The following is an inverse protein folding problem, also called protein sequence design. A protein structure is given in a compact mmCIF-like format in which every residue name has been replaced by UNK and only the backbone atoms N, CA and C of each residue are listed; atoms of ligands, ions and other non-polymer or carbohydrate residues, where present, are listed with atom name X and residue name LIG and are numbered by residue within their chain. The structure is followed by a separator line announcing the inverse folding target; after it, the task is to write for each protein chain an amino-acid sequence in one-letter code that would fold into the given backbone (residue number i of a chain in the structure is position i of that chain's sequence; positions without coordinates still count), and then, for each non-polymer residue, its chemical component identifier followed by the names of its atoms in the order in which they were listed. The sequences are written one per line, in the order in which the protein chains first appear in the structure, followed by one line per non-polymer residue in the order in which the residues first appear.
data_IF_572444389612
#
_entry.id   IF_572444389612
#
_cell.length_a   1.000
_cell.length_b   1.000
_cell.length_c   1.000
_cell.angle_alpha   90.00
_cell.angle_beta   90.00
_cell.angle_gamma   90.00
#
_symmetry.space_group_name_H-M   'P 1'
#
loop_
_entity.id
_entity.type
_entity.pdbx_description
1 polymer ?
#
# COMPACT_ATOMS: atom_id res chain seq x y z
N UNK A 1 -5.37 -15.63 -0.52
CA UNK A 1 -4.82 -14.96 -1.36
C UNK A 1 -3.54 -13.91 -1.29
N UNK A 2 -4.49 -13.10 -0.19
CA UNK A 2 -3.54 -11.44 -0.27
C UNK A 2 -2.42 -11.79 0.48
N UNK A 3 -2.54 -12.49 2.00
CA UNK A 3 -1.50 -12.53 2.20
C UNK A 3 0.06 -13.38 1.28
N UNK A 4 -0.50 -14.03 0.35
CA UNK A 4 0.83 -14.82 -0.67
C UNK A 4 1.10 -13.97 -1.84
N UNK A 5 0.63 -12.75 -1.99
CA UNK A 5 0.97 -11.54 -2.54
C UNK A 5 1.64 -10.41 -1.85
N UNK A 6 1.84 -10.90 -0.87
CA UNK A 6 2.56 -9.78 0.30
C UNK A 6 3.76 -10.43 0.24
N UNK A 7 3.91 -11.83 0.81
CA UNK A 7 4.49 -12.07 0.88
C UNK A 7 5.46 -13.18 0.00
N UNK A 8 4.93 -12.94 -1.54
CA UNK A 8 5.71 -13.23 -2.80
C UNK A 8 6.56 -11.78 -2.95
N UNK A 9 5.77 -10.33 -2.59
CA UNK A 9 6.35 -9.35 -3.08
C UNK A 9 7.37 -9.00 -2.00
N UNK A 10 7.36 -9.16 -0.77
CA UNK A 10 8.67 -9.05 0.05
C UNK A 10 9.63 -10.35 -0.33
N UNK A 11 9.46 -11.22 -0.47
CA UNK A 11 10.43 -12.26 -0.95
C UNK A 11 11.32 -12.01 -2.53
N UNK A 12 10.34 -11.58 -3.31
CA UNK A 12 10.94 -10.32 -4.37
C UNK A 12 11.64 -9.38 -4.27
N UNK A 13 11.03 -8.68 -3.26
CA UNK A 13 11.82 -7.19 -2.72
C UNK A 13 13.23 -7.79 -1.86
N UNK A 14 13.34 -8.53 -0.94
CA UNK A 14 14.35 -9.50 -0.75
C UNK A 14 15.46 -10.30 -1.11
N UNK A 15 15.04 -11.18 -2.08
CA UNK A 15 15.63 -11.48 -3.27
C UNK A 15 16.39 -10.53 -3.96
N UNK A 16 15.61 -9.26 -4.50
CA UNK A 16 16.89 -8.26 -5.05
C UNK A 16 17.72 -7.62 -4.36
N UNK A 17 17.54 -7.59 -2.98
CA UNK A 17 18.31 -6.63 -1.88
C UNK A 17 19.07 -7.77 -1.23
N UNK A 18 19.25 -8.71 -1.50
CA UNK A 18 20.58 -10.00 -1.29
C UNK A 18 22.10 -9.12 -1.86
N UNK A 19 23.19 -9.11 -0.58
CA UNK A 19 24.23 -8.77 -1.59
C UNK A 19 24.67 -9.96 -2.39
N UNK A 20 25.02 -9.56 -3.75
CA UNK A 20 25.57 -10.69 -4.52
C UNK A 20 27.31 -10.55 -3.77
N UNK A 21 27.41 -11.23 -2.95
CA UNK A 21 28.74 -11.70 -2.54
C UNK A 21 29.03 -13.28 -3.04
N UNK A 22 29.62 -13.22 -4.78
CA UNK A 22 30.17 -14.24 -5.62
C UNK A 22 31.13 -14.81 -4.50
N UNK A 23 30.57 -16.42 -4.34
CA UNK A 23 31.62 -17.56 -4.33
C UNK A 23 30.91 -18.29 -4.96
N UNK A 24 32.19 -19.07 -6.08
CA UNK A 24 32.38 -19.86 -6.78
C UNK A 24 32.32 -21.22 -5.93
N UNK A 25 31.37 -22.01 -6.35
CA UNK A 25 31.62 -23.44 -5.91
C UNK A 25 30.72 -24.55 -6.74
N UNK A 26 31.34 -26.08 -7.41
CA UNK A 26 31.14 -26.34 -8.17
C UNK A 26 29.35 -27.51 -7.75
N UNK A 27 28.71 -27.77 -8.51
CA UNK A 27 27.81 -28.65 -8.69
C UNK A 27 27.85 -29.87 -7.75
N UNK A 28 26.74 -30.71 -6.68
CA UNK A 28 25.77 -31.78 -8.64
C UNK A 28 24.32 -31.61 -8.03
N UNK A 29 23.28 -31.60 -9.01
CA UNK A 29 22.28 -32.17 -9.64
C UNK A 29 22.15 -33.32 -9.27
N UNK A 30 22.25 -33.82 -7.91
CA UNK A 30 22.00 -35.15 -7.47
C UNK A 30 20.95 -35.06 -6.53
N UNK A 31 20.36 -33.77 -5.99
CA UNK A 31 18.87 -33.75 -4.46
C UNK A 31 17.73 -33.50 -5.69
N UNK A 32 17.83 -33.76 -6.89
CA UNK A 32 16.20 -33.40 -7.44
C UNK A 32 15.49 -34.60 -8.24
N UNK A 33 16.65 -35.40 -8.25
CA UNK A 33 16.19 -36.76 -8.72
C UNK A 33 15.14 -37.87 -7.49
N UNK A 34 15.80 -37.07 -6.76
CA UNK A 34 15.20 -38.29 -5.47
C UNK A 34 14.01 -37.65 -4.97
N UNK A 35 13.62 -36.87 -5.02
CA UNK A 35 12.21 -36.19 -4.58
C UNK A 35 10.96 -36.15 -5.09
N UNK A 36 10.87 -36.97 -6.33
CA UNK A 36 9.98 -36.91 -7.86
C UNK A 36 10.02 -38.84 -7.02
N UNK A 37 10.50 -39.36 -7.12
CA UNK A 37 10.26 -40.58 -6.59
C UNK A 37 9.47 -40.99 -4.96
N UNK A 38 9.66 -40.34 -3.63
CA UNK A 38 8.67 -40.30 -3.13
C UNK A 38 7.55 -39.83 -3.14
N UNK A 39 7.06 -38.88 -3.98
CA UNK A 39 5.61 -38.24 -4.50
C UNK A 39 4.84 -39.19 -5.06
N UNK A 40 5.83 -39.97 -5.74
CA UNK A 40 4.95 -41.07 -6.50
C UNK A 40 4.32 -42.78 -5.46
N UNK A 41 5.18 -42.45 -4.22
CA UNK A 41 4.96 -43.52 -3.79
C UNK A 41 3.60 -43.64 -2.22
N UNK A 42 3.40 -41.92 -2.01
CA UNK A 42 1.79 -41.26 -1.71
C UNK A 42 0.44 -41.17 -2.03
N UNK A 43 0.59 -41.90 -3.56
CA UNK A 43 -1.03 -41.33 -4.03
C UNK A 43 -1.74 -42.88 -4.07
N UNK A 44 -1.27 -44.07 -3.40
CA UNK A 44 -1.58 -45.34 -3.80
C UNK A 44 -2.52 -45.84 -2.12
N UNK A 45 -3.39 -45.08 -1.43
CA UNK A 45 -3.69 -45.12 -0.24
C UNK A 45 -4.68 -44.06 0.12
N UNK A 46 -5.91 -43.67 -0.65
CA UNK A 46 -7.04 -43.01 -0.20
C UNK A 46 -8.16 -43.30 -1.00
N UNK A 47 -8.38 -44.90 -1.39
CA UNK A 47 -9.90 -44.45 -1.96
C UNK A 47 -10.92 -44.92 -0.69
N UNK A 48 -11.45 -43.93 -0.24
CA UNK A 48 -12.96 -44.35 0.49
C UNK A 48 -13.87 -43.56 -0.17
N UNK A 49 -14.54 -44.60 -0.22
CA UNK A 49 -16.39 -44.30 -0.41
C UNK A 49 -17.02 -43.03 0.00
N UNK A 50 -17.39 -42.19 -0.68
CA UNK A 50 -18.14 -41.33 0.01
C UNK A 50 -20.01 -41.49 -0.60
N UNK A 51 -20.61 -42.52 0.13
CA UNK A 51 -22.02 -42.53 -0.32
C UNK A 51 -23.04 -41.25 -0.09
N UNK A 52 -23.59 -41.54 -1.17
CA UNK A 52 -24.52 -40.27 -0.87
C UNK A 52 -25.86 -40.45 0.28
N UNK A 53 -25.93 -39.37 0.71
CA UNK A 53 -26.97 -39.10 1.82
C UNK A 53 -27.64 -37.86 1.70
N UNK A 54 -29.23 -38.08 1.40
CA UNK A 54 -30.24 -37.54 0.95
C UNK A 54 -30.19 -36.73 1.57
N UNK A 55 -30.11 -35.69 2.19
CA UNK A 55 -30.84 -34.44 3.34
C UNK A 55 -32.29 -33.88 3.17
N UNK A 56 -33.18 -34.14 3.67
CA UNK A 56 -35.14 -33.87 3.69
C UNK A 56 -34.93 -32.72 4.42
N UNK A 57 -35.60 -31.29 3.95
CA UNK A 57 -35.80 -30.46 4.07
C UNK A 57 -37.26 -30.34 4.84
N UNK A 58 -37.54 -29.89 5.88
CA UNK A 58 -38.38 -30.04 6.65
C UNK A 58 -39.27 -28.80 6.32
N UNK A 59 -40.46 -28.39 5.71
CA UNK A 59 -41.14 -27.48 5.46
C UNK A 59 -41.74 -26.99 7.22
N UNK A 60 -42.14 -26.28 7.63
CA UNK A 60 -42.58 -25.45 8.86
C UNK A 60 -43.39 -24.42 8.38
N UNK A 61 -45.07 -24.54 8.16
CA UNK A 61 -45.71 -23.81 8.29
C UNK A 61 -46.01 -23.28 9.70
N UNK A 62 -45.58 -21.83 9.99
CA UNK A 62 -45.94 -21.14 11.28
C UNK A 62 -46.97 -20.06 10.94
N UNK A 63 -47.93 -20.18 11.42
CA UNK A 63 -49.09 -19.77 11.48
C UNK A 63 -48.84 -17.99 12.02
N UNK A 64 -49.44 -17.21 11.47
CA UNK A 64 -50.09 -15.53 11.81
C UNK A 64 -50.30 -15.71 13.30
N UNK A 65 -49.60 -14.87 14.08
CA UNK A 65 -50.34 -14.18 15.23
C UNK A 65 -49.98 -13.07 15.66
N UNK A 66 -51.10 -12.04 15.20
CA UNK A 66 -51.43 -10.34 15.32
C UNK A 66 -51.46 -10.54 16.61
N UNK A 67 -50.48 -9.85 17.61
CA UNK A 67 -51.57 -9.85 19.14
C UNK A 67 -51.00 -8.20 19.56
N UNK A 68 -51.57 -7.35 19.43
CA UNK A 68 -51.51 -5.80 20.25
C UNK A 68 -51.06 -6.70 21.81
N UNK A 69 -50.03 -6.34 22.80
CA UNK A 69 -49.98 -5.82 23.52
C UNK A 69 -49.35 -4.71 24.02
N UNK A 70 -50.56 -3.57 24.00
CA UNK A 70 -49.76 -2.21 25.25
C UNK A 70 -49.29 -2.77 26.64
N UNK A 71 -47.59 -3.18 27.21
CA UNK A 71 -47.95 -2.98 28.55
C UNK A 71 -46.38 -2.28 28.74
N UNK A 72 -46.87 -1.29 29.65
CA UNK A 72 -45.83 -0.49 30.75
C UNK A 72 -44.99 -0.29 30.31
N UNK A 73 -44.15 1.16 29.94
CA UNK A 73 -42.89 1.67 30.66
C UNK A 73 -42.33 1.43 31.82
N UNK A 74 -41.31 0.04 32.52
CA UNK A 74 -40.46 0.33 33.04
C UNK A 74 -39.21 0.51 32.90
N UNK A 75 -38.62 2.15 33.07
CA UNK A 75 -37.44 2.20 33.23
C UNK A 75 -36.45 1.53 33.84
N UNK A 76 -35.78 0.68 33.24
CA UNK A 76 -34.87 -0.33 33.65
C UNK A 76 -33.48 0.40 32.56
N UNK A 77 -33.28 1.48 34.03
CA UNK A 77 -31.86 2.02 33.35
C UNK A 77 -30.57 0.96 33.34
N UNK A 78 -30.81 -0.40 32.41
CA UNK A 78 -29.65 -0.76 32.12
C UNK A 78 -28.75 0.08 31.37
N UNK A 79 -27.54 0.39 31.98
CA UNK A 79 -26.50 0.94 31.98
C UNK A 79 -25.99 0.18 31.05
N UNK A 80 -25.62 -0.09 30.00
CA UNK A 80 -24.93 0.28 28.30
C UNK A 80 -23.53 0.41 29.18
N UNK A 81 -23.11 -0.70 29.86
CA UNK A 81 -21.05 -0.66 30.07
C UNK A 81 -20.54 -0.41 28.88
N UNK A 82 -20.56 1.04 28.26
CA UNK A 82 -20.07 1.42 27.29
C UNK A 82 -18.38 0.60 27.22
N UNK A 83 -18.66 -0.38 26.49
CA UNK A 83 -17.26 -0.97 25.86
C UNK A 83 -16.45 -0.21 25.67
N UNK A 84 -15.47 0.51 26.52
CA UNK A 84 -14.23 1.23 26.24
C UNK A 84 -13.38 0.24 25.54
N UNK A 85 -13.64 0.24 23.99
CA UNK A 85 -12.88 -0.33 23.17
C UNK A 85 -11.92 0.53 22.89
N UNK A 86 -10.29 -0.14 23.66
CA UNK A 86 -9.39 0.76 23.70
C UNK A 86 -9.00 0.56 22.14
N UNK A 87 -9.38 1.46 20.82
CA UNK A 87 -8.86 2.00 19.88
C UNK A 87 -7.69 2.42 20.56
N UNK A 88 -6.73 1.89 20.48
CA UNK A 88 -5.00 2.82 20.36
C UNK A 88 -5.58 3.66 19.39
N UNK A 89 -6.04 4.70 19.83
CA UNK A 89 -6.19 6.03 19.00
C UNK A 89 -5.20 6.58 18.71
N UNK A 90 -4.56 5.86 17.46
CA UNK A 90 -3.17 6.30 16.30
C UNK A 90 -3.16 7.89 16.67
N UNK A 91 -2.31 8.32 17.12
CA UNK A 91 -1.68 9.48 17.38
C UNK A 91 -0.78 9.47 16.55
N UNK A 92 -1.02 8.43 15.37
CA UNK A 92 -0.23 8.59 13.86
C UNK A 92 -1.16 9.53 13.03
N UNK A 93 -2.24 10.25 13.26
CA UNK A 93 -2.50 11.79 12.42
C UNK A 93 -1.45 12.69 12.23
N UNK A 94 -0.76 12.62 13.51
CA UNK A 94 0.15 13.92 13.59
C UNK A 94 1.48 14.07 13.63
N UNK A 95 1.88 12.35 13.21
CA UNK A 95 3.16 12.11 13.10
C UNK A 95 3.49 12.21 11.80
N UNK A 96 2.91 11.92 10.90
CA UNK A 96 3.12 11.51 9.50
C UNK A 96 3.51 12.66 8.75
N UNK A 97 3.11 14.42 8.83
CA UNK A 97 3.70 14.87 8.60
C UNK A 97 5.05 15.27 9.11
N UNK A 98 5.25 15.43 10.04
CA UNK A 98 6.46 15.53 11.11
C UNK A 98 7.60 14.47 10.31
N UNK A 99 7.28 13.34 10.45
CA UNK A 99 8.20 11.97 9.45
C UNK A 99 8.63 12.03 7.99
N UNK A 100 7.42 12.74 7.28
CA UNK A 100 7.77 13.52 6.09
C UNK A 100 8.32 14.39 5.91
N UNK A 101 8.33 15.57 6.27
CA UNK A 101 9.31 16.93 6.66
C UNK A 101 10.50 16.41 7.02
N UNK A 102 10.66 15.77 8.38
CA UNK A 102 11.83 15.42 8.86
C UNK A 102 12.82 14.36 7.50
N UNK A 103 11.97 13.15 7.20
CA UNK A 103 12.86 12.89 5.66
C UNK A 103 13.21 13.32 4.46
N UNK A 104 12.33 14.91 4.48
CA UNK A 104 12.50 15.22 3.53
C UNK A 104 13.62 16.52 3.62
N UNK A 105 13.81 16.59 4.89
CA UNK A 105 15.16 17.47 5.50
C UNK A 105 16.62 16.52 5.18
N UNK A 106 16.14 15.48 5.42
CA UNK A 106 17.83 15.15 5.04
C UNK A 106 17.76 14.19 4.07
N UNK A 107 17.14 13.84 3.02
CA UNK A 107 17.45 13.42 1.69
C UNK A 107 17.74 15.15 0.91
N UNK A 108 17.46 16.08 1.30
CA UNK A 108 17.41 17.85 0.74
C UNK A 108 18.67 17.68 1.21
N UNK A 109 19.32 17.54 2.43
CA UNK A 109 20.63 17.71 3.35
C UNK A 109 21.91 16.36 2.62
N UNK A 110 21.54 15.50 2.52
CA UNK A 110 22.09 14.24 1.19
C UNK A 110 22.28 14.90 0.05
N UNK A 111 21.39 15.67 -0.53
CA UNK A 111 21.53 16.04 -1.83
C UNK A 111 22.75 17.09 -1.87
N UNK A 112 22.72 18.16 -1.20
CA UNK A 112 23.61 19.12 -1.16
C UNK A 112 25.30 18.65 -0.57
N UNK A 113 25.11 17.55 0.44
CA UNK A 113 26.65 17.14 0.78
C UNK A 113 26.90 16.10 -0.23
N UNK A 114 26.30 15.18 -0.91
CA UNK A 114 26.36 14.55 -2.35
C UNK A 114 27.95 15.45 -3.19
N UNK A 115 29.01 15.55 -2.75
CA UNK A 115 30.00 16.29 -3.44
C UNK A 115 30.22 15.57 -4.59
N UNK A 116 30.54 14.07 -4.74
CA UNK A 116 31.05 13.34 -5.65
C UNK A 116 29.94 12.27 -7.05
N UNK A 117 28.79 12.29 -6.96
CA UNK A 117 27.79 11.99 -7.61
C UNK A 117 27.54 12.72 -8.88
N UNK A 118 27.20 12.20 -10.27
CA UNK A 118 26.32 12.43 -11.00
C UNK A 118 25.07 13.38 -10.95
N UNK A 119 25.01 14.48 -11.59
CA UNK A 119 24.16 15.18 -11.58
C UNK A 119 22.31 14.79 -11.17
N UNK A 120 21.80 13.55 -12.00
CA UNK A 120 21.22 12.83 -11.99
C UNK A 120 20.39 12.25 -10.46
N UNK A 121 21.52 12.28 -9.43
CA UNK A 121 21.45 11.48 -8.34
C UNK A 121 20.49 12.41 -7.55
N UNK A 122 21.56 13.92 -7.38
CA UNK A 122 21.41 14.99 -6.60
C UNK A 122 19.91 15.53 -6.93
N UNK A 123 19.35 14.96 -8.82
CA UNK A 123 17.86 15.59 -8.86
C UNK A 123 17.10 14.52 -8.39
N UNK A 124 17.26 13.34 -8.02
CA UNK A 124 16.25 12.32 -7.84
C UNK A 124 16.02 12.81 -5.96
N UNK A 125 16.87 12.93 -5.18
CA UNK A 125 17.16 12.90 -3.97
C UNK A 125 16.19 14.33 -3.90
N UNK A 126 16.69 15.40 -4.87
CA UNK A 126 15.54 16.95 -4.52
C UNK A 126 14.09 16.75 -4.92
N UNK A 127 14.04 15.49 -5.82
CA UNK A 127 12.34 15.62 -6.51
C UNK A 127 11.43 14.91 -5.21
N UNK A 128 12.29 13.63 -4.53
CA UNK A 128 11.48 12.72 -3.71
C UNK A 128 11.70 13.69 -2.73
N UNK A 129 12.66 14.39 -1.95
CA UNK A 129 12.43 15.81 -1.05
C UNK A 129 11.14 16.50 -1.12
N UNK A 130 10.93 17.06 -2.41
CA UNK A 130 10.33 17.82 -2.83
C UNK A 130 8.41 17.02 -2.63
N UNK A 131 8.55 15.79 -2.80
CA UNK A 131 7.75 14.95 -3.31
C UNK A 131 7.06 14.49 -1.67
N UNK A 132 7.92 14.32 -1.10
CA UNK A 132 7.95 13.89 0.29
C UNK A 132 6.79 15.12 0.89
N UNK A 133 7.66 16.47 0.80
CA UNK A 133 6.97 17.66 1.76
C UNK A 133 5.53 18.29 1.11
N UNK A 134 5.48 18.07 -0.12
CA UNK A 134 4.60 18.65 -0.85
C UNK A 134 3.25 17.71 -1.45
N UNK A 135 3.68 16.53 -1.48
CA UNK A 135 2.38 15.61 -2.01
C UNK A 135 2.40 14.81 -0.66
N UNK A 136 3.34 13.67 0.02
CA UNK A 136 2.63 12.90 0.32
C UNK A 136 2.20 13.40 1.92
N UNK A 137 2.67 14.50 2.53
CA UNK A 137 2.18 14.55 3.73
C UNK A 137 0.76 15.60 3.87
N UNK A 138 0.49 16.23 2.54
CA UNK A 138 -0.95 16.30 2.57
C UNK A 138 -1.72 15.16 1.92
N UNK A 139 -1.70 14.76 1.00
CA UNK A 139 -2.14 13.86 0.45
C UNK A 139 -2.81 12.36 1.19
N UNK A 140 -1.61 11.87 2.24
CA UNK A 140 -1.65 10.34 2.44
C UNK A 140 -2.53 10.90 3.84
N UNK A 141 -2.19 12.42 4.64
CA UNK A 141 -3.30 12.58 5.60
C UNK A 141 -4.99 12.55 5.72
N UNK A 142 -4.85 13.19 3.97
CA UNK A 142 -6.26 13.67 3.89
C UNK A 142 -6.52 12.13 3.70
N UNK A 143 -6.16 11.14 2.86
CA UNK A 143 -6.40 9.83 2.90
C UNK A 143 -6.65 8.78 3.63
N UNK A 144 -5.69 9.09 4.87
CA UNK A 144 -5.96 8.55 6.39
C UNK A 144 -7.18 9.09 6.71
N UNK A 145 -7.70 10.52 7.21
CA UNK A 145 -9.03 10.67 7.43
C UNK A 145 -9.80 10.72 6.92
N UNK A 146 -9.85 10.29 5.32
CA UNK A 146 -11.24 10.18 4.99
C UNK A 146 -11.43 8.63 5.23
N UNK A 147 -10.58 7.74 5.19
CA UNK A 147 -10.16 6.29 5.44
C UNK A 147 -10.86 6.21 7.22
N UNK A 148 -10.80 6.87 7.77
CA UNK A 148 -10.89 6.99 9.53
C UNK A 148 -12.67 7.19 9.59
N UNK A 149 -12.91 8.32 8.91
CA UNK A 149 -14.21 8.52 8.69
C UNK A 149 -15.35 7.08 8.11
N UNK A 150 -14.73 7.13 6.67
CA UNK A 150 -15.53 6.14 5.97
C UNK A 150 -15.42 5.10 7.22
N UNK A 151 -14.59 4.34 7.39
CA UNK A 151 -14.69 3.38 8.45
C UNK A 151 -15.52 3.18 9.77
N UNK A 152 -15.08 4.44 10.22
CA UNK A 152 -15.81 4.70 11.75
C UNK A 152 -17.31 5.37 11.56
N UNK A 153 -17.82 6.24 11.13
CA UNK A 153 -19.07 7.09 10.86
C UNK A 153 -20.07 6.60 9.68
N UNK A 154 -19.51 5.64 8.59
CA UNK A 154 -20.42 5.47 7.67
C UNK A 154 -20.62 3.12 7.39
N UNK A 155 -20.24 3.11 8.27
CA UNK A 155 -20.39 1.53 8.53
C UNK A 155 -20.81 0.61 9.38
N UNK A 156 -22.33 1.22 9.09
CA UNK A 156 -23.45 0.13 10.27
C UNK A 156 -23.33 -0.91 9.43
N UNK A 157 -23.58 -2.27 10.53
CA UNK A 157 -24.08 -3.64 10.19
C UNK A 157 -25.27 -3.77 8.77
N UNK A 158 -24.75 -3.89 7.67
CA UNK A 158 -25.97 -4.65 6.93
C UNK A 158 -25.45 -5.80 6.14
N UNK A 159 -26.30 -7.12 6.78
CA UNK A 159 -26.10 -7.99 5.52
C UNK A 159 -26.24 -8.26 4.36
N UNK A 160 -27.07 -7.42 3.35
CA UNK A 160 -27.39 -7.46 2.42
C UNK A 160 -26.77 -5.95 1.18
N UNK A 161 -26.83 -5.85 0.05
CA UNK A 161 -27.34 -5.01 -1.17
C UNK A 161 -26.10 -3.79 -0.91
N UNK A 162 -26.49 -2.42 -1.26
CA UNK A 162 -25.58 -1.47 -1.78
C UNK A 162 -24.61 -1.24 -0.48
N UNK A 163 -24.85 -1.53 0.97
CA UNK A 163 -24.46 -1.16 2.60
C UNK A 163 -23.23 -2.06 2.73
N UNK A 164 -23.36 -2.91 2.60
CA UNK A 164 -22.66 -3.98 2.56
C UNK A 164 -21.19 -3.83 1.34
N UNK A 165 -21.60 -3.43 0.40
CA UNK A 165 -20.83 -3.12 -0.77
C UNK A 165 -19.73 -1.90 -0.25
N UNK A 166 -20.91 -0.69 0.86
CA UNK A 166 -20.30 0.49 0.87
C UNK A 166 -19.12 -0.04 2.28
N UNK A 167 -19.70 -0.74 2.87
CA UNK A 167 -18.62 -1.46 4.40
C UNK A 167 -17.50 -2.24 3.78
N UNK A 168 -17.77 -2.94 2.73
CA UNK A 168 -16.25 -3.74 2.18
C UNK A 168 -15.34 -2.88 0.93
N UNK A 169 -15.98 -1.90 0.57
CA UNK A 169 -15.54 -0.38 0.41
C UNK A 169 -14.15 0.06 1.39
N UNK A 170 -15.15 0.82 2.10
CA UNK A 170 -13.93 1.20 3.49
C UNK A 170 -13.06 0.81 3.95
N UNK A 171 -13.23 -0.98 4.79
CA UNK A 171 -12.28 -1.76 4.95
C UNK A 171 -11.41 -1.75 3.98
N UNK A 172 -11.62 -2.00 2.59
CA UNK A 172 -10.49 -2.15 1.30
C UNK A 172 -9.63 -0.82 1.08
N UNK A 173 -10.06 0.28 1.32
CA UNK A 173 -9.45 1.59 1.47
C UNK A 173 -8.81 1.93 2.28
N UNK A 174 -8.78 1.53 3.29
CA UNK A 174 -8.61 1.57 4.45
C UNK A 174 -7.16 0.89 4.70
N UNK A 175 -7.41 -0.54 4.32
CA UNK A 175 -6.26 -1.10 3.94
C UNK A 175 -5.17 -1.27 2.84
N UNK A 176 -5.38 -0.43 1.66
CA UNK A 176 -5.35 0.18 0.74
C UNK A 176 -4.23 1.04 0.98
N UNK A 177 -4.40 1.96 1.63
CA UNK A 177 -3.94 3.44 2.25
C UNK A 177 -3.04 3.21 3.34
N UNK A 178 -2.86 2.02 4.07
CA UNK A 178 -2.16 1.88 5.02
C UNK A 178 -0.89 1.16 4.13
N UNK A 179 -0.87 0.08 2.90
CA UNK A 179 0.17 -1.00 2.43
C UNK A 179 0.67 0.51 1.57
N UNK A 180 0.58 1.63 1.26
CA UNK A 180 0.82 2.53 0.71
C UNK A 180 1.88 3.37 1.55
N UNK A 181 1.26 3.56 2.99
CA UNK A 181 2.11 4.84 3.71
C UNK A 181 2.99 4.30 4.12
N UNK A 182 3.37 1.95 4.47
CA UNK A 182 4.17 1.83 5.14
C UNK A 182 4.86 1.89 4.15
N UNK A 183 4.93 1.34 2.67
CA UNK A 183 5.51 0.94 1.41
C UNK A 183 6.34 2.69 1.01
N UNK A 184 5.77 3.79 0.93
CA UNK A 184 6.68 4.48 0.95
C UNK A 184 7.08 5.46 2.09
N UNK A 185 6.97 4.75 3.13
CA UNK A 185 7.68 4.97 4.19
C UNK A 185 9.01 4.25 4.89
N UNK A 186 8.92 2.93 4.10
CA UNK A 186 10.15 2.20 3.78
C UNK A 186 11.05 2.31 2.76
N UNK A 187 10.54 2.92 1.51
CA UNK A 187 11.17 3.52 0.11
C UNK A 187 12.07 4.82 1.36
N UNK A 188 11.39 5.76 1.78
CA UNK A 188 12.10 6.90 2.54
C UNK A 188 13.50 6.34 3.41
N UNK A 189 13.25 5.78 4.09
CA UNK A 189 13.98 4.93 5.25
C UNK A 189 15.02 4.57 4.29
N UNK A 190 14.88 3.48 3.32
CA UNK A 190 16.14 3.23 2.23
C UNK A 190 16.99 4.00 1.56
N UNK A 191 16.59 5.21 0.77
CA UNK A 191 16.86 6.16 0.64
C UNK A 191 17.83 6.70 1.37
N UNK A 192 17.38 7.09 2.86
CA UNK A 192 18.01 7.55 3.73
C UNK A 192 19.20 6.76 4.02
N UNK A 193 19.08 5.74 4.10
CA UNK A 193 20.14 5.03 4.99
C UNK A 193 20.82 4.25 3.90
N UNK A 194 20.65 4.53 2.54
CA UNK A 194 22.06 4.57 0.98
C UNK A 194 22.80 5.29 1.49
N UNK A 195 24.16 4.73 1.05
CA UNK A 195 25.32 5.75 0.59
C UNK A 195 25.55 5.77 -0.39
N UNK A 196 24.76 4.81 -1.77
CA UNK A 196 25.02 4.95 -3.18
C UNK A 196 23.50 5.21 -3.71
N UNK A 197 23.62 5.51 -5.31
CA UNK A 197 22.98 6.43 -6.46
C UNK A 197 21.72 4.99 -6.26
N UNK A 198 22.13 3.86 -6.59
CA UNK A 198 21.63 2.94 -7.28
C UNK A 198 20.74 2.79 -5.58
N UNK A 199 21.08 2.19 -4.60
CA UNK A 199 20.24 2.36 -3.47
C UNK A 199 19.42 3.42 -3.19
N UNK A 200 19.26 4.74 -3.80
CA UNK A 200 18.60 5.68 -3.71
C UNK A 200 17.11 5.36 -4.95
N UNK A 201 17.77 4.89 -5.19
CA UNK A 201 16.60 4.18 -7.00
C UNK A 201 16.20 3.02 -6.47
N UNK A 202 16.86 2.10 -5.67
CA UNK A 202 15.69 1.03 -5.02
C UNK A 202 14.67 1.72 -4.22
N UNK A 203 15.66 2.60 -3.59
CA UNK A 203 14.27 3.26 -2.50
C UNK A 203 12.98 4.02 -3.28
N UNK A 204 13.32 4.53 -4.26
CA UNK A 204 12.73 5.25 -5.09
C UNK A 204 11.39 4.32 -5.88
N UNK A 205 12.40 3.22 -6.37
CA UNK A 205 11.25 2.10 -6.67
C UNK A 205 10.30 1.37 -5.46
N UNK A 206 10.30 1.51 -4.27
CA UNK A 206 9.78 0.69 -3.25
C UNK A 206 8.51 1.80 -3.12
N UNK A 207 8.96 2.99 -2.84
CA UNK A 207 7.83 4.33 -3.16
C UNK A 207 6.78 3.85 -4.38
N UNK A 208 7.65 3.94 -5.51
CA UNK A 208 5.89 4.17 -6.47
C UNK A 208 5.92 2.51 -6.65
N UNK A 209 6.42 1.40 -6.32
CA UNK A 209 5.63 0.35 -6.31
C UNK A 209 4.47 0.11 -5.25
N UNK A 210 4.43 0.69 -3.49
CA UNK A 210 3.57 1.19 -3.23
C UNK A 210 2.26 1.72 -3.74
N UNK A 211 2.67 2.87 -4.57
CA UNK A 211 1.59 3.42 -4.98
C UNK A 211 0.81 2.99 -6.13
N UNK A 212 1.77 2.04 -6.74
CA UNK A 212 1.09 1.19 -7.90
C UNK A 212 0.18 0.09 -6.75
N UNK A 213 0.90 -0.47 -6.16
CA UNK A 213 0.30 -1.50 -4.75
C UNK A 213 -1.23 -0.92 -4.43
N UNK A 214 -1.41 0.15 -3.79
CA UNK A 214 -2.10 1.23 -4.07
C UNK A 214 -3.65 0.87 -4.50
N UNK A 215 -3.14 0.83 -5.96
CA UNK A 215 -4.39 0.31 -7.00
C UNK A 215 -4.63 -0.71 -7.56
N UNK A 216 -3.82 -1.37 -7.27
CA UNK A 216 -3.92 -3.04 -7.02
C UNK A 216 -4.88 -3.58 -6.19
N UNK A 217 -4.53 -2.79 -5.12
CA UNK A 217 -5.57 -3.98 -4.20
C UNK A 217 -7.23 -2.96 -4.03
N UNK A 218 -7.27 -2.23 -5.10
CA UNK A 218 -8.37 -1.69 -4.88
C UNK A 218 -8.96 -0.07 -3.98
N UNK A 219 -7.86 0.24 -4.12
CA UNK A 219 -8.00 1.81 -3.36
C UNK A 219 -8.26 2.45 -4.67
N UNK A 220 -8.40 2.80 -5.65
CA UNK A 220 -8.89 3.56 -6.46
C UNK A 220 -10.33 3.48 -6.96
N UNK A 221 -11.13 1.90 -6.82
CA UNK A 221 -12.20 1.86 -7.27
C UNK A 221 -12.78 1.71 -5.61
N UNK A 222 -12.47 1.53 -4.41
CA UNK A 222 -13.02 1.97 -3.10
C UNK A 222 -12.45 3.92 -2.69
N UNK A 223 -12.58 4.28 -3.79
CA UNK A 223 -11.78 5.36 -3.04
C UNK A 223 -12.77 6.52 -2.15
N UNK A 224 -12.54 7.08 -1.19
CA UNK A 224 -13.59 8.23 -0.36
C UNK A 224 -12.84 9.25 -0.13
N UNK A 225 -13.87 10.35 -0.36
CA UNK A 225 -13.55 11.76 -0.05
C UNK A 225 -13.41 12.31 1.47
N UNK A 226 -13.02 13.92 1.18
CA UNK A 226 -12.23 14.13 2.69
C UNK A 226 -13.69 13.89 3.57
N UNK A 227 -15.19 14.19 3.25
CA UNK A 227 -16.37 13.63 4.53
C UNK A 227 -16.25 11.81 4.33
N UNK A 228 -15.51 11.39 3.87
CA UNK A 228 -16.17 9.32 3.76
C UNK A 228 -17.17 9.41 2.99
N UNK A 229 -17.84 9.75 1.92
CA UNK A 229 -18.62 9.35 1.22
C UNK A 229 -17.67 8.75 0.29
N UNK A 230 -18.16 7.36 -0.20
CA UNK A 230 -17.47 6.46 -1.42
C UNK A 230 -17.72 7.06 -2.54
N UNK A 231 -16.65 7.49 -3.14
CA UNK A 231 -16.65 8.26 -4.39
C UNK A 231 -15.10 7.65 -5.37
N UNK A 232 -15.70 6.12 -6.34
CA UNK A 232 -14.37 5.59 -6.74
C UNK A 232 -14.46 6.32 -8.09
N UNK A 233 -13.15 6.30 -8.50
CA UNK A 233 -12.13 6.86 -9.02
C UNK A 233 -12.60 6.04 -10.41
N UNK A 234 -13.53 6.77 -11.64
CA UNK A 234 -13.16 6.37 -13.14
C UNK A 234 -12.62 5.51 -13.68
N UNK A 235 -12.73 4.36 -13.77
CA UNK A 235 -11.92 3.06 -14.64
C UNK A 235 -10.56 3.51 -15.71
N UNK A 236 -10.86 5.22 -16.54
CA UNK A 236 -10.39 5.53 -17.30
C UNK A 236 -8.96 5.99 -16.23
N UNK A 237 -9.39 6.70 -15.26
CA UNK A 237 -8.40 7.68 -14.46
C UNK A 237 -7.61 6.54 -13.50
N UNK A 238 -8.00 5.55 -12.99
CA UNK A 238 -7.67 4.69 -12.72
C UNK A 238 -6.35 4.02 -13.45
N UNK A 239 -6.52 3.21 -14.56
CA UNK A 239 -5.84 2.98 -15.65
C UNK A 239 -4.79 4.42 -16.22
N UNK A 240 -5.33 5.28 -16.13
CA UNK A 240 -4.01 6.12 -16.58
C UNK A 240 -3.23 6.56 -15.81
N UNK A 241 -3.28 6.82 -14.23
CA UNK A 241 -2.25 6.42 -12.78
C UNK A 241 -1.70 5.55 -13.07
N UNK A 242 -2.69 3.93 -13.17
CA UNK A 242 -1.68 2.68 -13.38
C UNK A 242 -0.57 2.62 -14.20
N UNK A 243 -1.00 3.22 -15.17
CA UNK A 243 0.36 3.15 -16.45
C UNK A 243 1.65 4.12 -16.22
N UNK A 244 1.38 5.23 -15.72
CA UNK A 244 2.33 6.37 -15.64
C UNK A 244 2.93 5.50 -14.24
N UNK A 245 2.58 5.35 -13.16
CA UNK A 245 2.98 4.25 -12.35
C UNK A 245 3.88 3.70 -12.44
N UNK A 246 3.73 2.17 -13.45
CA UNK A 246 4.03 1.55 -14.04
C UNK A 246 5.74 2.05 -15.11
N UNK A 247 5.44 2.93 -15.60
CA UNK A 247 6.47 3.45 -16.44
C UNK A 247 7.57 4.16 -15.17
N UNK A 248 6.95 5.11 -14.18
CA UNK A 248 8.04 5.58 -13.25
C UNK A 248 8.67 4.57 -12.65
N UNK A 249 8.12 3.38 -12.05
CA UNK A 249 8.41 1.61 -10.90
C UNK A 249 9.38 1.38 -12.26
N UNK A 250 9.36 0.97 -12.94
CA UNK A 250 10.05 0.21 -14.47
C UNK A 250 11.46 1.33 -14.31
N UNK A 251 11.29 2.80 -14.66
CA UNK A 251 12.35 3.46 -14.47
C UNK A 251 13.17 3.46 -13.46
N UNK A 252 12.68 3.42 -12.25
CA UNK A 252 13.25 3.55 -11.03
C UNK A 252 14.21 2.19 -10.79
N UNK A 253 13.48 0.72 -11.30
CA UNK A 253 14.19 -0.68 -11.24
C UNK A 253 14.70 -0.64 -12.18
N UNK A 254 15.03 0.03 -13.37
CA UNK A 254 15.77 0.00 -14.21
C UNK A 254 17.42 0.74 -13.55
N UNK A 255 17.12 2.05 -13.36
CA UNK A 255 17.98 2.83 -12.41
C UNK A 255 18.54 1.87 -11.30
N UNK A 256 18.07 1.51 -10.85
CA UNK A 256 18.27 0.39 -9.53
C UNK A 256 19.31 -0.97 -9.85
N UNK A 257 19.20 -1.19 -11.16
CA UNK A 257 19.69 -2.33 -11.95
C UNK A 257 21.12 -2.35 -12.67
N UNK A 258 20.86 -0.85 -13.16
CA UNK A 258 22.53 -0.53 -14.06
C UNK A 258 23.23 -0.35 -12.95
N UNK A 259 24.55 -1.42 -13.12
CA UNK A 259 26.03 -1.18 -12.78
C UNK A 259 26.92 0.11 -13.74
N UNK A 260 27.52 0.80 -12.52
CA UNK A 260 27.98 1.71 -12.99
C UNK A 260 28.98 1.95 -13.59
N UNK A 261 29.65 0.01 -14.23
CA UNK A 261 30.87 0.20 -14.28
C UNK A 261 31.27 0.43 -16.28
N UNK A 262 30.05 0.56 -17.01
CA UNK A 262 30.53 0.87 -18.61
C UNK A 262 29.42 2.57 -18.74
N UNK A 263 29.80 2.75 -20.20
CA UNK A 263 29.67 4.01 -20.33
C UNK A 263 27.70 4.07 -20.95
N UNK A 264 27.43 3.24 -21.56
CA UNK A 264 25.99 2.86 -21.71
C UNK A 264 25.30 2.54 -20.89
N UNK A 265 25.73 1.51 -19.58
CA UNK A 265 24.89 1.51 -18.70
C UNK A 265 24.58 2.74 -18.08
N UNK A 266 24.93 3.63 -17.98
CA UNK A 266 25.76 5.24 -17.32
C UNK A 266 24.85 5.99 -18.18
N UNK A 267 24.86 6.22 -19.21
CA UNK A 267 23.75 7.12 -20.27
C UNK A 267 22.48 6.59 -19.76
N UNK A 268 22.22 4.83 -19.28
CA UNK A 268 20.70 4.44 -19.59
C UNK A 268 19.89 4.91 -17.93
N UNK A 269 21.16 4.58 -16.93
CA UNK A 269 20.65 5.34 -15.82
C UNK A 269 20.56 6.90 -15.67
N UNK A 270 21.23 7.87 -16.35
CA UNK A 270 20.88 9.08 -16.42
C UNK A 270 19.68 9.32 -16.91
N UNK A 271 18.86 8.48 -17.83
CA UNK A 271 17.73 9.08 -19.02
C UNK A 271 16.78 8.55 -17.81
N UNK A 272 16.92 7.04 -17.17
CA UNK A 272 15.83 6.15 -16.64
C UNK A 272 15.62 7.00 -14.66
N UNK A 273 16.48 7.81 -14.28
CA UNK A 273 16.83 8.44 -13.15
C UNK A 273 15.96 9.87 -13.31
N UNK A 274 16.64 10.30 -14.14
CA UNK A 274 15.76 11.10 -14.90
C UNK A 274 13.88 11.43 -15.21
N UNK A 275 13.87 10.19 -15.89
CA UNK A 275 12.63 9.76 -15.92
C UNK A 275 11.60 9.73 -14.43
N UNK A 276 12.12 9.22 -13.89
CA UNK A 276 11.68 8.55 -12.39
C UNK A 276 11.72 10.74 -12.06
N UNK A 277 12.86 11.24 -11.44
CA UNK A 277 13.05 12.47 -11.17
C UNK A 277 11.67 13.78 -11.51
N UNK A 278 11.76 13.30 -12.68
CA UNK A 278 10.80 14.16 -13.79
C UNK A 278 9.18 14.31 -13.30
N UNK A 279 8.69 13.01 -13.28
CA UNK A 279 7.69 12.44 -12.84
C UNK A 279 6.78 12.88 -11.13
N UNK A 280 8.53 12.93 -10.09
CA UNK A 280 7.86 12.67 -9.33
C UNK A 280 8.23 13.99 -9.14
N UNK A 281 8.60 15.34 -9.71
CA UNK A 281 8.44 16.70 -9.43
C UNK A 281 6.95 16.53 -10.17
N UNK A 282 6.89 16.76 -11.14
CA UNK A 282 4.94 16.56 -11.35
C UNK A 282 4.20 16.32 -10.09
N UNK A 283 4.24 15.15 -10.08
CA UNK A 283 3.64 15.03 -8.39
C UNK A 283 3.81 15.88 -7.24
N UNK A 284 5.13 16.21 -6.97
CA UNK A 284 5.49 17.55 -6.30
C UNK A 284 4.46 18.54 -6.42
N UNK A 285 4.39 19.36 -7.63
CA UNK A 285 3.99 20.33 -8.14
C UNK A 285 2.12 20.59 -7.69
N UNK A 286 1.49 19.08 -8.19
CA UNK A 286 0.30 18.70 -7.97
C UNK A 286 -0.37 19.21 -6.11
N UNK A 287 0.84 18.70 -5.38
CA UNK A 287 0.89 18.77 -3.95
C UNK A 287 0.59 20.25 -3.20
N UNK A 288 1.27 21.45 -4.17
CA UNK A 288 1.88 22.53 -4.01
C UNK A 288 0.21 23.23 -3.46
N UNK A 289 -0.67 23.68 -4.35
CA UNK A 289 -1.76 23.91 -3.85
C UNK A 289 -2.62 23.87 -2.64
N UNK A 290 -2.65 23.04 -2.43
CA UNK A 290 -2.93 22.18 -0.97
C UNK A 290 -2.10 21.93 0.26
N UNK A 291 -0.46 22.74 -0.19
CA UNK A 291 0.38 22.24 0.89
C UNK A 291 -0.45 24.16 1.47
N UNK A 292 -0.14 24.65 0.84
CA UNK A 292 -0.60 26.53 0.84
C UNK A 292 -1.73 26.53 1.72
N UNK A 293 -2.84 25.93 1.32
CA UNK A 293 -3.98 26.14 1.78
C UNK A 293 -4.24 25.47 3.28
N UNK A 294 -3.14 24.23 3.28
CA UNK A 294 -2.93 23.93 4.69
C UNK A 294 -2.09 24.96 5.64
N UNK A 295 -1.25 25.51 5.25
CA UNK A 295 -0.47 26.73 6.16
C UNK A 295 -1.72 27.96 6.51
N UNK A 296 -2.58 28.55 5.81
CA UNK A 296 -3.62 29.84 5.77
C UNK A 296 -4.35 29.27 6.87
N UNK A 297 -5.02 27.86 6.65
CA UNK A 297 -5.56 27.22 7.67
C UNK A 297 -5.47 27.17 8.72
N UNK A 298 -4.41 27.48 9.14
CA UNK A 298 -3.18 27.31 10.91
C UNK A 298 -3.34 28.60 11.08
N UNK A 299 -3.54 29.98 10.45
CA UNK A 299 -2.73 31.42 10.53
C UNK A 299 -3.90 31.81 11.13
N UNK A 300 -5.26 31.28 10.73
CA UNK A 300 -6.43 32.28 11.16
C UNK A 300 -7.45 30.92 12.16
#
# INVERSE_FOLDING_TARGET
MFLSVILLWTALVFLTTAPSSRVMALAPQTLYARRHQQQQQLRFTTSTSTSKSTTRIPSSNYYNNRRSRNEYSSSTTTSTAKATTTTTQLASAKILPIAYTGASGILLYKAIVLKTAASSSRLVLIAISLLSLFNFSTSDNARIKSAKIAYNEKTYPSSSGKEKQRRQAAITYRFAVRVKIIGQFLGLIRMILSKSTVGFMRGGAIIMSSQLLYFFVGGGSSNHDNEGNWKPLSDKAVTSVLCIDAILVTAALIAASASVASDTTTKLFTITSGLFAFGSFIGSLEGIPQFIKAIKSRTN
#
